data_IF_783072641155
#
_entry.id   IF_783072641155
#
_cell.length_a   1.000
_cell.length_b   1.000
_cell.length_c   1.000
_cell.angle_alpha   90.00
_cell.angle_beta   90.00
_cell.angle_gamma   90.00
#
_symmetry.space_group_name_H-M   'P 1'
#
loop_
_entity.id
_entity.type
_entity.pdbx_description
1 polymer ?
#
# COMPACT_ATOMS: atom_id res chain seq x y z
N UNK A 1 0.13 13.63 -25.43
CA UNK A 1 0.23 14.37 -24.11
C UNK A 1 -0.85 13.80 -23.62
N UNK A 2 -0.93 13.05 -22.65
CA UNK A 2 -2.02 12.66 -21.48
C UNK A 2 -2.64 13.98 -21.12
N UNK A 3 -3.88 14.49 -21.50
CA UNK A 3 -4.61 15.22 -20.34
C UNK A 3 -3.87 14.85 -18.57
N UNK A 4 -3.59 14.99 -17.82
CA UNK A 4 -3.37 15.31 -16.68
C UNK A 4 -4.28 15.15 -15.59
N UNK A 5 -5.49 14.42 -14.89
CA UNK A 5 -6.60 15.01 -14.72
C UNK A 5 -6.18 15.54 -13.44
N UNK A 6 -6.12 16.59 -13.12
CA UNK A 6 -6.14 17.25 -12.00
C UNK A 6 -7.48 17.49 -10.98
N UNK A 7 -7.43 16.12 -9.82
CA UNK A 7 -8.29 16.35 -8.88
C UNK A 7 -8.03 17.33 -7.66
N UNK A 8 -8.29 18.70 -7.56
CA UNK A 8 -8.19 19.66 -5.76
C UNK A 8 -8.35 18.96 -4.80
N UNK A 9 -9.51 17.94 -4.77
CA UNK A 9 -9.34 17.44 -3.97
C UNK A 9 -8.92 15.97 -3.20
N UNK A 10 -7.51 16.03 -4.33
CA UNK A 10 -6.80 14.36 -4.22
C UNK A 10 -5.58 15.23 -2.88
N UNK A 11 -5.48 13.90 -2.51
CA UNK A 11 -4.49 14.49 -0.92
C UNK A 11 -3.58 12.98 -1.09
N UNK A 12 -2.70 12.64 -0.89
CA UNK A 12 -1.37 11.73 -1.04
C UNK A 12 -0.33 12.04 0.40
N UNK A 13 -0.70 10.91 1.43
CA UNK A 13 0.08 11.20 2.40
C UNK A 13 0.91 9.82 2.58
N UNK A 14 2.19 10.13 2.95
CA UNK A 14 3.42 9.03 3.06
C UNK A 14 3.40 8.63 4.61
N UNK A 15 3.38 7.89 4.79
CA UNK A 15 4.00 7.22 6.49
C UNK A 15 5.10 6.82 6.49
N UNK A 16 5.77 5.81 7.51
CA UNK A 16 7.38 5.73 7.73
C UNK A 16 7.80 4.82 6.47
N UNK A 17 7.05 3.86 5.97
CA UNK A 17 7.78 2.18 5.60
C UNK A 17 8.09 2.92 4.28
N UNK A 18 8.05 3.86 3.49
CA UNK A 18 9.13 4.20 2.13
C UNK A 18 8.55 5.45 1.75
N UNK A 19 8.92 6.28 2.41
CA UNK A 19 9.04 7.90 2.11
C UNK A 19 9.35 8.23 0.34
N UNK A 20 10.74 7.38 -0.11
CA UNK A 20 11.18 7.82 -1.10
C UNK A 20 10.24 7.51 -2.48
N UNK A 21 9.44 6.30 -2.23
CA UNK A 21 8.51 5.86 -3.14
C UNK A 21 6.99 6.41 -3.37
N UNK A 22 6.52 6.88 -2.10
CA UNK A 22 5.82 7.76 -1.92
C UNK A 22 5.96 9.29 -2.89
N UNK A 23 7.11 10.29 -2.66
CA UNK A 23 7.71 11.14 -3.18
C UNK A 23 7.90 10.96 -4.46
N UNK A 24 7.94 9.92 -5.13
CA UNK A 24 8.04 9.39 -6.89
C UNK A 24 6.78 9.41 -7.17
N UNK A 25 6.01 8.79 -6.08
CA UNK A 25 4.42 8.34 -7.23
C UNK A 25 4.02 9.56 -6.48
N UNK A 26 3.79 11.05 -5.86
CA UNK A 26 3.30 12.06 -5.73
C UNK A 26 4.01 13.04 -7.07
N UNK A 27 5.22 13.01 -7.00
CA UNK A 27 5.75 13.46 -8.30
C UNK A 27 5.22 13.02 -9.77
N UNK A 28 4.98 11.99 -9.85
CA UNK A 28 4.38 10.96 -11.26
C UNK A 28 2.74 11.58 -11.46
N UNK A 29 2.48 11.83 -10.24
CA UNK A 29 0.73 12.34 -10.11
C UNK A 29 0.83 13.72 -10.16
N UNK A 30 1.61 14.42 -10.16
CA UNK A 30 1.67 15.81 -10.08
C UNK A 30 1.50 16.63 -9.04
N UNK A 31 1.13 16.44 -7.81
CA UNK A 31 0.81 16.53 -6.37
C UNK A 31 1.95 16.32 -5.48
N UNK A 32 1.91 17.61 -4.47
CA UNK A 32 2.65 17.36 -3.75
C UNK A 32 1.52 16.68 -2.36
N UNK A 33 3.49 15.78 -1.41
CA UNK A 33 2.72 14.96 -0.23
C UNK A 33 1.92 16.00 0.54
N UNK A 34 0.76 15.14 1.33
CA UNK A 34 0.58 16.15 2.64
C UNK A 34 1.31 16.44 3.90
N UNK A 35 0.60 17.06 4.14
CA UNK A 35 1.73 17.60 5.67
C UNK A 35 1.43 16.39 6.96
N UNK A 36 2.01 15.91 7.94
CA UNK A 36 1.87 14.88 8.91
C UNK A 36 3.06 14.87 9.53
N UNK A 37 3.00 14.16 10.59
CA UNK A 37 3.94 14.13 11.39
C UNK A 37 3.60 12.84 11.79
N UNK A 38 4.90 11.87 11.97
CA UNK A 38 4.18 10.20 12.94
C UNK A 38 5.77 10.84 13.24
N UNK A 39 5.29 10.35 14.29
CA UNK A 39 6.01 10.29 15.72
C UNK A 39 5.84 8.68 16.57
N UNK A 40 6.63 8.36 17.91
CA UNK A 40 6.33 7.43 18.74
C UNK A 40 6.15 8.32 20.11
N UNK A 41 5.28 7.72 21.69
CA UNK A 41 5.54 8.02 22.44
C UNK A 41 6.72 7.41 23.18
N UNK A 42 7.02 7.85 24.36
CA UNK A 42 8.43 7.52 25.29
C UNK A 42 8.14 6.00 25.39
N UNK A 43 6.73 5.68 25.62
CA UNK A 43 6.46 4.22 25.76
C UNK A 43 6.28 3.17 24.69
N UNK A 44 6.90 3.79 23.10
CA UNK A 44 6.37 3.51 21.83
C UNK A 44 5.49 3.48 20.97
N UNK A 45 4.00 3.67 21.62
CA UNK A 45 2.77 4.74 21.40
C UNK A 45 2.75 5.20 19.92
N UNK A 46 2.70 4.92 18.84
CA UNK A 46 2.14 5.86 17.94
C UNK A 46 1.62 6.44 18.08
N UNK A 47 1.97 7.79 17.73
CA UNK A 47 1.22 9.06 17.63
C UNK A 47 1.20 10.02 16.25
N UNK A 48 0.17 10.22 15.29
CA UNK A 48 -0.39 10.86 13.92
C UNK A 48 -0.43 12.25 14.05
N UNK A 49 -0.37 13.17 13.55
CA UNK A 49 -0.87 14.36 13.64
C UNK A 49 -0.82 15.21 12.22
N UNK A 50 -1.96 15.14 11.35
CA UNK A 50 -2.32 15.81 10.21
C UNK A 50 -2.19 17.37 10.28
N UNK A 51 -1.08 17.62 9.69
CA UNK A 51 -0.85 19.39 9.48
C UNK A 51 -1.83 20.08 8.57
N UNK A 52 -2.68 19.67 7.95
CA UNK A 52 -3.44 20.30 6.75
C UNK A 52 -4.88 19.56 7.07
N UNK A 53 -5.52 20.44 6.55
CA UNK A 53 -7.69 20.40 6.41
C UNK A 53 -7.35 19.22 5.09
N UNK A 54 -7.94 18.15 5.34
CA UNK A 54 -8.44 16.94 4.54
C UNK A 54 -10.01 16.53 4.38
N UNK A 55 -11.04 17.64 4.75
CA UNK A 55 -12.20 17.50 5.26
C UNK A 55 -12.84 17.30 3.71
N UNK A 56 -13.49 16.52 2.84
CA UNK A 56 -14.21 16.36 1.82
C UNK A 56 -12.81 16.09 0.08
N UNK A 57 -11.65 15.32 1.19
CA UNK A 57 -10.48 14.96 0.01
C UNK A 57 -10.89 13.45 -0.01
N UNK A 58 -10.45 13.28 -1.35
CA UNK A 58 -10.09 11.56 -1.70
C UNK A 58 -8.27 11.47 -1.17
N UNK A 59 -8.19 11.04 0.14
CA UNK A 59 -7.10 10.42 0.63
C UNK A 59 -6.47 9.13 -0.10
N UNK A 60 -5.06 9.45 -0.61
CA UNK A 60 -4.08 8.07 -0.49
C UNK A 60 -3.27 8.13 0.63
N UNK A 61 -3.05 7.03 1.47
CA UNK A 61 -2.11 6.41 2.22
C UNK A 61 -1.00 5.65 1.70
N UNK A 62 0.21 6.01 0.87
CA UNK A 62 1.13 5.30 0.84
C UNK A 62 1.76 4.44 2.17
N UNK A 63 1.89 3.23 2.12
CA UNK A 63 2.35 2.52 3.34
C UNK A 63 2.01 0.95 3.28
N UNK A 64 3.80 0.42 2.66
CA UNK A 64 3.99 -0.89 2.71
C UNK A 64 3.99 -1.67 4.41
N UNK A 65 3.56 -2.41 4.32
CA UNK A 65 3.75 -3.53 6.32
C UNK A 65 4.89 -4.14 5.70
N UNK A 66 5.56 -3.77 5.44
CA UNK A 66 7.04 -5.09 5.67
C UNK A 66 7.72 -4.41 6.89
N UNK A 67 8.99 -5.08 6.80
CA UNK A 67 9.14 -4.72 8.09
C UNK A 67 9.75 -3.51 8.71
N UNK A 68 9.49 -3.17 10.23
CA UNK A 68 8.81 -3.72 11.24
C UNK A 68 7.40 -3.81 10.97
N UNK A 69 7.11 -5.13 10.93
CA UNK A 69 5.75 -5.09 10.32
C UNK A 69 4.40 -4.86 11.14
N UNK A 70 4.64 -4.68 12.26
CA UNK A 70 3.67 -4.52 13.21
C UNK A 70 3.38 -3.15 13.49
N UNK A 71 4.47 -2.26 12.96
CA UNK A 71 4.36 -0.69 13.84
C UNK A 71 4.08 -0.22 12.62
N UNK A 72 4.43 -0.32 11.06
CA UNK A 72 4.16 -0.20 10.21
C UNK A 72 2.22 -0.31 10.12
N UNK A 73 1.91 -1.44 10.18
CA UNK A 73 0.66 -2.28 10.73
C UNK A 73 -0.58 -0.90 11.45
N UNK A 74 0.36 -0.91 12.35
CA UNK A 74 -0.54 0.23 13.61
C UNK A 74 -0.37 1.27 13.30
N UNK A 75 0.65 2.19 12.57
CA UNK A 75 0.61 3.28 11.71
C UNK A 75 -0.62 3.18 10.69
N UNK A 76 -0.57 2.68 9.50
CA UNK A 76 -1.45 2.44 8.78
C UNK A 76 -2.77 2.67 9.34
N UNK A 77 -3.61 1.92 10.77
CA UNK A 77 -4.50 2.04 11.19
C UNK A 77 -5.13 3.16 11.62
N UNK A 78 -3.83 3.54 12.54
CA UNK A 78 -4.60 4.92 13.15
C UNK A 78 -4.49 5.70 12.82
N UNK A 79 -3.61 5.74 11.06
CA UNK A 79 -3.99 6.76 9.94
C UNK A 79 -5.54 6.61 9.13
N UNK A 80 -5.70 5.85 9.21
CA UNK A 80 -7.02 5.72 8.82
C UNK A 80 -8.49 6.01 9.83
N UNK A 81 -8.18 5.66 10.57
CA UNK A 81 -9.03 6.32 12.17
C UNK A 81 -8.77 7.97 12.05
N UNK A 82 -7.89 8.18 12.37
CA UNK A 82 -7.37 10.21 11.99
C UNK A 82 -8.37 10.45 11.08
N UNK A 83 -7.95 9.90 9.81
CA UNK A 83 -8.81 10.23 8.56
C UNK A 83 -10.25 10.70 7.97
N UNK A 84 -10.61 9.42 8.64
CA UNK A 84 -12.34 9.34 8.78
C UNK A 84 -12.71 9.81 10.10
N UNK A 85 -12.29 10.55 11.30
CA UNK A 85 -12.63 11.26 11.81
C UNK A 85 -12.20 12.67 11.59
N UNK A 86 -11.45 12.95 10.64
CA UNK A 86 -11.40 14.52 10.14
C UNK A 86 -12.16 14.75 8.77
N UNK A 87 -13.08 13.73 8.81
CA UNK A 87 -14.22 13.92 7.44
C UNK A 87 -13.45 13.90 5.95
N UNK A 88 -12.69 12.83 5.86
CA UNK A 88 -11.86 12.36 4.58
C UNK A 88 -12.93 11.81 3.72
N UNK A 89 -13.31 12.16 2.08
CA UNK A 89 -14.49 11.68 1.83
C UNK A 89 -13.97 9.94 1.75
N UNK A 90 -13.06 9.91 0.93
CA UNK A 90 -12.73 8.80 0.97
C UNK A 90 -11.22 8.34 1.34
N UNK A 91 -11.09 6.79 2.13
CA UNK A 91 -9.51 6.49 2.19
C UNK A 91 -8.75 5.23 1.21
N UNK A 92 -8.03 6.10 0.74
CA UNK A 92 -7.96 4.83 -0.47
C UNK A 92 -6.11 4.52 0.14
N UNK A 93 -6.03 2.99 0.61
CA UNK A 93 -4.69 2.21 0.90
C UNK A 93 -3.91 2.20 -0.56
N UNK A 94 -2.48 2.67 -0.71
CA UNK A 94 -1.17 2.32 -1.56
C UNK A 94 -0.72 1.53 -0.87
N UNK A 95 -0.58 0.15 -0.93
CA UNK A 95 0.46 -0.97 0.05
C UNK A 95 0.75 -1.71 -0.72
N UNK A 96 2.27 -1.42 -1.09
CA UNK A 96 2.96 -2.01 -2.24
C UNK A 96 3.40 -3.52 -2.08
N UNK A 97 3.50 -3.96 -0.56
CA UNK A 97 3.66 -4.73 0.21
C UNK A 97 2.93 -5.43 1.59
N UNK A 98 1.56 -5.94 1.53
CA UNK A 98 0.74 -6.71 2.41
C UNK A 98 1.68 -7.39 3.31
N UNK A 99 1.95 -6.95 4.87
CA UNK A 99 2.47 -8.04 5.39
C UNK A 99 1.30 -9.38 5.73
N UNK A 100 1.85 -10.26 6.61
CA UNK A 100 1.09 -11.52 7.13
C UNK A 100 0.29 -11.97 5.71
N UNK A 101 0.73 -11.77 4.75
CA UNK A 101 0.22 -12.79 3.53
C UNK A 101 0.52 -13.98 3.03
N UNK A 102 1.64 -14.68 3.73
CA UNK A 102 1.82 -16.04 3.52
C UNK A 102 0.89 -16.80 4.60
N UNK A 103 0.38 -16.09 5.63
CA UNK A 103 -0.45 -16.99 6.50
C UNK A 103 -2.57 -17.00 5.84
N UNK A 104 -2.72 -17.15 4.02
CA UNK A 104 -3.71 -16.97 3.86
C UNK A 104 -4.69 -18.16 3.99
N UNK A 105 -4.04 -19.16 4.63
CA UNK A 105 -5.09 -20.55 5.00
C UNK A 105 -4.17 -20.83 6.04
N UNK A 106 -5.26 -22.21 6.60
CA UNK A 106 -4.54 -23.13 7.29
C UNK A 106 -3.83 -24.02 6.50
N UNK A 107 -2.13 -24.45 6.95
CA UNK A 107 -1.75 -25.42 6.63
C UNK A 107 -2.07 -26.79 7.32
N UNK A 108 -2.35 -26.44 8.83
CA UNK A 108 -2.67 -27.50 10.08
C UNK A 108 -3.92 -27.08 10.73
N UNK A 109 -4.13 -27.74 11.43
CA UNK A 109 -5.65 -27.53 12.74
C UNK A 109 -4.92 -26.72 13.21
N UNK A 110 -5.50 -25.67 13.81
CA UNK A 110 -5.56 -25.02 15.08
C UNK A 110 -4.68 -23.60 14.79
N UNK A 111 -4.18 -23.45 13.65
CA UNK A 111 -3.56 -22.53 12.43
C UNK A 111 -4.92 -21.45 12.30
N UNK A 112 -3.89 -20.00 12.64
CA UNK A 112 -4.66 -18.79 11.94
C UNK A 112 -4.64 -18.54 10.56
N UNK A 113 -5.67 -17.69 10.08
CA UNK A 113 -5.19 -17.04 8.87
C UNK A 113 -5.49 -15.62 9.26
N UNK A 114 -3.61 -15.56 8.85
CA UNK A 114 -4.21 -14.07 9.45
C UNK A 114 -3.89 -13.06 8.89
N UNK A 115 -3.62 -13.57 7.50
CA UNK A 115 -3.81 -12.34 6.00
C UNK A 115 -5.65 -11.67 5.89
N UNK A 116 -6.12 -12.66 6.67
CA UNK A 116 -7.49 -12.35 6.73
C UNK A 116 -7.92 -11.59 8.13
N UNK A 117 -7.72 -11.91 9.00
CA UNK A 117 -7.18 -10.80 10.37
C UNK A 117 -7.13 -9.60 9.81
N UNK A 118 -5.65 -9.59 9.17
CA UNK A 118 -5.75 -8.15 9.03
C UNK A 118 -5.98 -7.52 7.70
N UNK A 119 -7.08 -7.98 7.07
CA UNK A 119 -8.02 -7.67 5.99
C UNK A 119 -9.30 -6.85 6.66
N UNK A 120 -9.59 -7.74 7.85
CA UNK A 120 -10.83 -7.54 8.88
C UNK A 120 -10.11 -6.13 9.66
N UNK A 121 -9.07 -6.23 10.06
CA UNK A 121 -8.71 -4.65 10.92
C UNK A 121 -8.54 -3.55 10.05
N UNK A 122 -7.92 -3.78 8.90
CA UNK A 122 -8.09 -2.14 7.88
C UNK A 122 -9.23 -2.06 7.34
N UNK A 123 -10.59 -3.14 7.02
CA UNK A 123 -12.16 -2.72 6.98
C UNK A 123 -12.61 -2.12 7.95
N UNK A 124 -12.43 -2.72 9.41
CA UNK A 124 -12.84 -1.60 10.52
C UNK A 124 -12.17 -0.47 10.64
N UNK A 125 -10.78 -0.47 10.70
CA UNK A 125 -10.39 0.78 10.53
C UNK A 125 -11.06 2.01 9.64
N UNK A 126 -11.78 1.27 8.66
CA UNK A 126 -12.43 2.38 7.82
C UNK A 126 -12.24 2.43 6.46
N UNK A 127 -11.15 1.89 5.67
CA UNK A 127 -10.59 2.02 4.47
C UNK A 127 -11.76 1.62 3.28
N UNK A 128 -11.65 2.47 2.11
CA UNK A 128 -12.69 2.24 1.38
C UNK A 128 -12.37 1.46 0.06
N UNK A 129 -10.69 1.89 -0.28
CA UNK A 129 -9.92 0.98 -1.15
C UNK A 129 -8.50 0.78 -0.91
N UNK A 130 -8.08 -0.22 -1.51
CA UNK A 130 -6.21 -1.01 -1.43
C UNK A 130 -5.90 -1.07 -2.91
N UNK A 131 -4.67 -0.44 -3.57
CA UNK A 131 -4.22 -0.61 -4.07
C UNK A 131 -2.62 -1.27 -3.27
N UNK A 132 -2.55 -2.68 -4.63
CA UNK A 132 -1.86 -3.46 -3.68
C UNK A 132 -0.86 -4.34 -5.02
N UNK A 133 0.93 -4.92 -4.57
CA UNK A 133 1.70 -5.10 -5.56
C UNK A 133 1.75 -6.28 -5.91
N UNK A 134 1.63 -7.71 -6.14
CA UNK A 134 2.33 -8.94 -6.27
C UNK A 134 1.75 -9.31 -4.71
N UNK A 135 0.74 -9.76 -4.53
CA UNK A 135 -0.01 -10.67 -3.37
C UNK A 135 0.58 -11.75 -3.48
N UNK A 136 1.29 -12.22 -2.40
CA UNK A 136 1.32 -13.89 -1.89
C UNK A 136 0.60 -14.99 -2.70
N UNK A 137 -0.84 -14.63 -2.54
CA UNK A 137 -1.63 -15.39 -3.51
C UNK A 137 -2.47 -14.67 -3.63
N UNK A 138 -3.42 -14.68 -5.11
CA UNK A 138 -4.05 -13.32 -5.60
C UNK A 138 -5.97 -13.45 -5.39
N UNK A 139 -6.24 -15.07 -4.10
CA UNK A 139 -7.00 -14.98 -3.75
C UNK A 139 -7.73 -13.88 -2.47
N UNK A 140 -6.17 -13.72 -1.53
CA UNK A 140 -6.18 -12.66 -0.82
C UNK A 140 -7.27 -10.87 -0.97
N UNK A 141 -6.80 -11.00 -2.25
CA UNK A 141 -8.00 -9.57 -2.97
C UNK A 141 -9.62 -9.96 -2.23
N UNK A 142 -10.10 -11.44 -2.43
CA UNK A 142 -11.05 -11.66 -2.10
C UNK A 142 -11.50 -11.62 0.03
N UNK A 143 -10.36 -11.50 0.50
CA UNK A 143 -10.65 -11.28 2.19
C UNK A 143 -11.33 -9.83 2.50
N UNK A 144 -11.40 -8.84 2.04
CA UNK A 144 -11.74 -7.71 1.85
C UNK A 144 -13.29 -7.27 1.36
N UNK A 145 -13.91 -6.26 2.02
CA UNK A 145 -15.54 -5.87 1.77
C UNK A 145 -15.26 -4.71 1.24
N UNK A 146 -14.13 -4.44 0.82
CA UNK A 146 -14.13 -3.33 -0.30
C UNK A 146 -13.02 -3.50 -1.24
N UNK A 147 -13.18 -2.69 -2.89
CA UNK A 147 -12.42 -2.78 -3.81
C UNK A 147 -11.04 -2.72 -3.38
N UNK A 148 -10.00 -4.14 -4.16
CA UNK A 148 -8.64 -4.10 -3.94
C UNK A 148 -8.32 -4.33 -5.59
N UNK A 149 -7.42 -3.14 -6.13
CA UNK A 149 -6.82 -3.56 -7.15
C UNK A 149 -5.24 -4.40 -7.25
N UNK A 150 -5.28 -5.17 -7.36
CA UNK A 150 -3.82 -6.23 -7.32
C UNK A 150 -3.35 -5.72 -8.57
N UNK A 151 -2.42 -5.17 -8.26
CA UNK A 151 -1.21 -4.84 -9.61
C UNK A 151 -0.34 -6.40 -9.32
N UNK A 152 0.36 -6.13 -10.73
CA UNK A 152 1.31 -6.84 -11.09
C UNK A 152 2.50 -6.54 -11.50
N UNK A 153 3.81 -7.07 -11.01
CA UNK A 153 5.06 -6.57 -11.52
C UNK A 153 5.72 -7.18 -12.83
N UNK A 154 5.32 -8.20 -13.15
CA UNK A 154 5.66 -9.27 -13.95
C UNK A 154 6.03 -8.34 -15.52
N UNK A 155 5.26 -7.89 -16.16
CA UNK A 155 5.24 -6.80 -16.77
C UNK A 155 6.39 -5.99 -16.83
N UNK A 156 6.65 -5.26 -15.76
CA UNK A 156 7.84 -3.90 -15.59
C UNK A 156 9.07 -4.79 -15.68
N UNK A 157 9.28 -5.88 -14.72
CA UNK A 157 10.49 -6.88 -14.98
C UNK A 157 11.13 -7.22 -15.98
N UNK A 158 9.63 -7.85 -16.97
CA UNK A 158 9.87 -7.81 -18.30
C UNK A 158 10.24 -6.76 -19.31
N UNK A 159 9.74 -6.07 -19.27
CA UNK A 159 9.95 -4.38 -19.75
C UNK A 159 11.55 -3.85 -19.51
N UNK A 160 11.57 -3.95 -18.13
CA UNK A 160 12.95 -3.70 -17.60
C UNK A 160 14.48 -3.98 -18.49
N UNK A 161 14.16 -5.51 -18.51
CA UNK A 161 15.14 -6.70 -19.31
C UNK A 161 15.55 -6.39 -20.40
N UNK A 162 13.81 -6.08 -21.50
CA UNK A 162 13.67 -6.22 -22.50
C UNK A 162 14.42 -5.21 -23.20
N UNK A 163 14.59 -3.53 -22.92
CA UNK A 163 15.25 -2.06 -22.78
C UNK A 163 16.18 -2.53 -22.36
N UNK A 164 17.34 -3.25 -21.46
CA UNK A 164 18.24 -3.41 -21.32
C UNK A 164 19.21 -3.93 -21.99
N UNK A 165 18.72 -4.90 -23.13
CA UNK A 165 19.06 -5.27 -24.22
C UNK A 165 19.59 -7.16 -23.17
N UNK A 166 19.53 -7.39 -22.57
CA UNK A 166 19.59 -8.70 -21.61
C UNK A 166 19.29 -9.67 -22.51
N UNK A 167 18.69 -9.86 -23.57
CA UNK A 167 17.83 -10.39 -24.23
C UNK A 167 18.19 -10.32 -25.70
N UNK A 168 19.15 -11.01 -25.95
CA UNK A 168 19.58 -11.21 -27.59
C UNK A 168 19.63 -12.34 -28.29
N UNK A 169 18.92 -11.86 -29.80
CA UNK A 169 18.56 -12.93 -30.76
C UNK A 169 19.44 -13.80 -30.46
N UNK A 170 20.74 -14.14 -30.40
CA UNK A 170 22.14 -15.00 -30.89
C UNK A 170 22.32 -15.82 -28.98
N UNK A 171 21.41 -15.70 -27.92
CA UNK A 171 21.67 -16.47 -26.75
C UNK A 171 20.37 -17.30 -26.21
N UNK A 172 20.39 -18.64 -26.13
CA UNK A 172 19.29 -19.13 -25.08
C UNK A 172 19.68 -18.64 -23.43
N UNK A 173 18.28 -17.89 -23.42
CA UNK A 173 18.11 -17.27 -22.03
C UNK A 173 17.06 -17.95 -21.52
N UNK A 174 17.51 -18.69 -20.35
CA UNK A 174 16.79 -19.02 -19.01
C UNK A 174 16.03 -18.75 -17.94
N UNK A 175 14.57 -18.59 -17.86
CA UNK A 175 14.32 -17.77 -17.09
C UNK A 175 14.06 -18.81 -15.54
N UNK A 176 14.76 -18.22 -14.62
CA UNK A 176 14.87 -19.57 -12.98
C UNK A 176 14.15 -19.03 -11.81
N UNK A 177 13.10 -19.84 -11.29
CA UNK A 177 12.39 -18.96 -10.06
C UNK A 177 13.38 -19.98 -9.14
N UNK A 178 13.28 -19.28 -7.90
CA UNK A 178 13.59 -19.64 -6.66
C UNK A 178 13.16 -21.15 -6.43
N UNK A 179 11.58 -21.06 -6.59
CA UNK A 179 10.56 -21.89 -5.74
C UNK A 179 9.92 -22.67 -6.54
#
# INVERSE_FOLDING_TARGET
>A
MSEQYFDPKLKIFALNSNKPLAEKIAKSVGVELGKLSVDQFSDGEIRINIEESIRGAHVYIIQSTSSPVNDNLMELLIMIDALKRASASTVNIVMPYYGYARQDRKARSREPITAKLVANMITAAGADRMLTLDLHAAQIQGFFFFFVDHLVGSPLLANYFLTRGIFTDEEDVVVVSPD
#
